data_IF_604547938532
#
_entry.id   IF_604547938532
#
_cell.length_a   1.000
_cell.length_b   1.000
_cell.length_c   1.000
_cell.angle_alpha   90.00
_cell.angle_beta   90.00
_cell.angle_gamma   90.00
#
_symmetry.space_group_name_H-M   'P 1'
#
loop_
_entity.id
_entity.type
_entity.pdbx_description
1 polymer ?
#
# COMPACT_ATOMS: atom_id res chain seq x y z
N UNK A 1 1.07 -18.98 -6.55
CA UNK A 1 0.67 -18.52 -5.27
C UNK A 1 -0.24 -17.24 -5.62
N UNK A 2 -1.34 -17.56 -5.20
CA UNK A 2 -2.69 -17.03 -5.72
C UNK A 2 -3.99 -16.68 -5.11
N UNK A 3 -3.34 -16.26 -3.54
CA UNK A 3 -4.02 -15.20 -2.69
C UNK A 3 -3.36 -15.12 -1.22
N UNK A 4 -3.64 -14.39 -0.48
CA UNK A 4 -3.43 -14.16 1.16
C UNK A 4 -2.04 -12.82 0.94
N UNK A 5 -2.10 -12.60 1.68
CA UNK A 5 -0.82 -11.56 2.37
C UNK A 5 0.36 -11.75 1.71
N UNK A 6 0.88 -12.87 1.49
CA UNK A 6 2.02 -13.03 0.63
C UNK A 6 1.31 -12.82 -0.78
N UNK A 7 0.78 -13.31 -1.89
CA UNK A 7 0.45 -12.49 -3.19
C UNK A 7 0.21 -11.19 -2.95
N UNK A 8 -0.19 -10.41 -2.03
CA UNK A 8 -0.39 -8.98 -2.06
C UNK A 8 1.19 -8.05 -2.10
N UNK A 9 1.79 -8.70 -1.06
CA UNK A 9 3.50 -8.47 -1.14
C UNK A 9 4.20 -8.34 -2.36
N UNK A 10 3.78 -9.44 -3.24
CA UNK A 10 4.63 -10.12 -4.52
C UNK A 10 3.90 -9.23 -5.51
N UNK A 11 2.57 -9.07 -5.63
CA UNK A 11 1.74 -8.04 -6.22
C UNK A 11 2.64 -6.67 -6.09
N UNK A 12 2.76 -5.88 -4.92
CA UNK A 12 2.99 -4.90 -4.42
C UNK A 12 4.44 -4.52 -4.74
N UNK A 13 5.22 -5.64 -4.71
CA UNK A 13 6.78 -5.64 -5.00
C UNK A 13 7.29 -5.80 -6.56
N UNK A 14 6.26 -6.73 -7.09
CA UNK A 14 6.55 -6.93 -8.51
C UNK A 14 6.04 -6.39 -9.78
N UNK A 15 4.29 -5.92 -9.42
CA UNK A 15 3.70 -5.33 -10.23
C UNK A 15 4.10 -3.83 -9.93
N UNK A 16 3.02 -3.36 -8.89
CA UNK A 16 3.07 -2.14 -8.62
C UNK A 16 4.14 -1.00 -8.33
N UNK A 17 5.31 -1.12 -7.38
CA UNK A 17 6.28 -0.73 -7.35
C UNK A 17 7.04 -0.13 -8.75
N UNK A 18 7.55 -1.79 -9.02
CA UNK A 18 8.14 -1.35 -10.64
C UNK A 18 7.64 -0.61 -11.51
N UNK A 19 6.12 -0.70 -11.39
CA UNK A 19 5.33 0.48 -12.06
C UNK A 19 5.90 2.02 -12.39
N UNK A 20 5.73 2.72 -10.86
CA UNK A 20 5.68 3.70 -10.38
C UNK A 20 7.42 3.83 -10.87
N UNK A 21 7.94 3.14 -10.10
CA UNK A 21 9.66 3.38 -10.42
C UNK A 21 9.96 3.55 -11.83
N UNK A 22 9.46 2.73 -12.49
CA UNK A 22 9.53 2.74 -14.60
C UNK A 22 9.05 4.26 -15.20
N UNK A 23 7.64 4.70 -14.58
CA UNK A 23 7.09 6.53 -14.46
C UNK A 23 8.28 7.26 -14.30
N UNK A 24 8.77 7.15 -12.67
CA UNK A 24 9.65 7.83 -12.36
C UNK A 24 11.02 7.96 -13.66
N UNK A 25 11.46 6.73 -13.71
CA UNK A 25 12.73 7.08 -14.33
C UNK A 25 12.31 7.38 -16.04
N UNK A 26 11.22 7.02 -16.61
CA UNK A 26 10.96 7.79 -17.47
C UNK A 26 10.70 9.19 -18.02
N UNK A 27 10.30 9.95 -16.49
CA UNK A 27 10.03 11.10 -16.96
C UNK A 27 11.76 11.47 -16.45
N UNK A 28 12.27 11.43 -15.81
CA UNK A 28 13.79 11.52 -15.48
C UNK A 28 14.60 11.39 -16.63
N UNK A 29 14.47 9.83 -17.30
CA UNK A 29 15.23 10.24 -18.25
C UNK A 29 14.84 11.72 -19.56
N UNK A 30 13.40 11.48 -19.52
CA UNK A 30 13.34 12.50 -20.48
C UNK A 30 13.72 14.19 -20.32
N UNK A 31 13.69 14.32 -18.77
CA UNK A 31 14.06 15.27 -18.57
C UNK A 31 15.92 15.81 -18.95
N UNK A 32 16.20 14.53 -18.16
CA UNK A 32 18.05 14.74 -18.85
C UNK A 32 18.30 14.87 -20.03
N UNK A 33 17.30 14.44 -20.94
CA UNK A 33 17.46 14.09 -22.30
C UNK A 33 16.93 15.80 -23.07
N UNK A 34 16.26 16.38 -22.55
CA UNK A 34 15.82 17.99 -23.18
C UNK A 34 16.44 18.31 -22.63
N UNK A 35 16.70 18.81 -20.93
CA UNK A 35 17.49 19.42 -20.50
C UNK A 35 18.81 19.64 -21.43
N UNK A 36 19.75 18.18 -21.21
CA UNK A 36 21.24 18.48 -21.91
C UNK A 36 20.82 19.11 -23.46
N UNK A 37 20.11 18.53 -24.29
CA UNK A 37 20.10 18.91 -25.34
C UNK A 37 20.12 20.41 -25.79
N UNK A 38 19.27 20.93 -24.92
CA UNK A 38 19.51 22.39 -24.95
C UNK A 38 20.73 23.19 -24.43
N UNK A 39 21.02 22.45 -23.38
CA UNK A 39 22.61 22.97 -22.63
C UNK A 39 23.38 22.95 -23.64
N UNK A 40 23.88 21.49 -24.08
CA UNK A 40 24.65 21.61 -25.32
C UNK A 40 24.92 22.24 -26.40
N UNK A 41 23.70 23.31 -26.56
CA UNK A 41 24.09 24.56 -27.44
C UNK A 41 24.44 26.10 -26.88
N UNK A 42 24.85 26.32 -25.94
CA UNK A 42 25.44 26.79 -24.91
C UNK A 42 26.50 26.60 -24.39
N UNK A 43 27.09 28.45 -23.72
CA UNK A 43 28.21 28.80 -23.70
C UNK A 43 28.17 29.00 -22.13
N UNK A 44 29.31 28.47 -21.00
CA UNK A 44 29.13 28.98 -19.88
C UNK A 44 30.01 30.11 -19.66
N UNK A 45 30.04 31.07 -18.63
CA UNK A 45 30.83 32.34 -18.54
C UNK A 45 32.05 31.64 -18.47
N UNK A 46 33.00 30.68 -18.46
CA UNK A 46 34.31 30.70 -18.52
C UNK A 46 34.61 30.06 -19.39
N UNK A 47 33.65 29.18 -20.58
CA UNK A 47 34.26 29.00 -21.69
C UNK A 47 34.54 29.58 -22.96
N UNK A 48 35.88 29.16 -23.89
CA UNK A 48 36.09 30.12 -24.87
C UNK A 48 35.03 30.03 -25.82
N UNK A 49 35.10 31.42 -26.07
CA UNK A 49 34.20 31.67 -27.41
C UNK A 49 34.51 30.85 -28.49
N UNK A 50 34.43 30.08 -29.45
CA UNK A 50 34.97 29.60 -30.47
C UNK A 50 33.91 29.31 -31.55
N UNK A 51 33.80 28.18 -32.70
CA UNK A 51 32.73 28.23 -33.71
C UNK A 51 31.64 27.52 -33.14
N UNK A 52 32.12 26.75 -32.37
CA UNK A 52 31.21 25.80 -31.47
C UNK A 52 31.22 25.43 -29.73
N UNK A 53 29.57 25.45 -29.63
CA UNK A 53 29.41 25.25 -27.96
C UNK A 53 30.64 23.93 -27.32
N UNK A 54 30.75 24.06 -26.30
CA UNK A 54 31.62 22.78 -25.84
C UNK A 54 30.46 21.33 -25.51
N UNK A 55 29.31 21.60 -25.75
CA UNK A 55 28.67 20.24 -25.61
C UNK A 55 28.78 20.03 -24.70
N UNK A 56 28.86 20.43 -23.33
CA UNK A 56 28.50 20.01 -21.76
C UNK A 56 27.00 19.98 -21.41
N UNK A 57 26.53 18.60 -20.72
CA UNK A 57 25.79 17.83 -20.10
C UNK A 57 25.61 18.26 -19.01
N UNK A 58 23.99 19.13 -18.93
CA UNK A 58 23.72 19.47 -17.37
C UNK A 58 23.68 18.41 -16.56
N UNK A 59 23.05 17.39 -16.60
CA UNK A 59 22.39 16.22 -16.26
C UNK A 59 23.60 15.31 -16.21
N UNK A 60 24.04 14.01 -15.61
CA UNK A 60 24.29 13.02 -15.91
C UNK A 60 23.50 12.11 -15.15
N UNK A 61 23.73 10.88 -15.75
CA UNK A 61 22.67 9.57 -15.54
C UNK A 61 21.85 9.14 -16.53
N UNK A 62 20.64 8.66 -16.28
CA UNK A 62 19.92 8.26 -17.24
C UNK A 62 18.38 7.69 -16.73
N UNK A 63 18.05 7.62 -15.25
CA UNK A 63 16.50 7.41 -14.73
C UNK A 63 16.79 7.96 -13.29
N UNK A 64 15.99 8.13 -12.73
CA UNK A 64 15.41 8.95 -11.24
C UNK A 64 16.49 8.37 -10.39
N UNK A 65 17.10 7.40 -10.07
CA UNK A 65 18.16 6.33 -9.56
C UNK A 65 19.48 7.22 -9.60
N UNK A 66 19.66 7.75 -10.69
CA UNK A 66 20.93 7.86 -10.79
C UNK A 66 20.97 9.20 -11.89
N UNK A 67 20.61 10.29 -11.92
CA UNK A 67 20.37 11.61 -11.75
C UNK A 67 21.00 12.22 -11.15
N UNK A 68 21.88 12.97 -11.29
CA UNK A 68 22.86 14.04 -10.87
C UNK A 68 23.68 15.22 -11.57
N UNK A 69 23.49 16.36 -11.33
CA UNK A 69 24.15 17.58 -12.31
C UNK A 69 25.81 16.84 -12.19
N UNK A 70 26.31 17.37 -13.33
CA UNK A 70 27.63 17.39 -13.64
C UNK A 70 28.71 17.33 -13.18
N UNK A 71 29.42 16.93 -12.45
CA UNK A 71 30.48 17.28 -11.26
C UNK A 71 31.40 18.26 -12.13
N UNK A 72 31.86 18.38 -13.05
CA UNK A 72 32.46 19.69 -13.52
C UNK A 72 31.43 20.95 -13.35
N UNK A 73 29.70 20.87 -13.59
CA UNK A 73 29.35 22.13 -13.14
C UNK A 73 29.22 22.92 -11.44
N UNK A 74 29.32 21.13 -10.82
CA UNK A 74 29.65 21.08 -9.11
C UNK A 74 30.45 21.98 -8.98
N UNK A 75 31.68 22.10 -9.70
CA UNK A 75 33.21 22.31 -9.37
C UNK A 75 33.40 23.84 -9.35
N UNK A 76 32.83 23.91 -10.96
CA UNK A 76 32.73 25.64 -11.14
C UNK A 76 31.25 25.73 -12.11
N UNK A 77 30.36 26.43 -10.86
CA UNK A 77 29.15 26.87 -11.42
C UNK A 77 29.12 28.06 -12.55
N UNK A 78 30.06 28.59 -13.18
CA UNK A 78 30.68 29.42 -14.37
C UNK A 78 30.42 28.40 -15.67
N UNK A 79 30.52 27.23 -15.35
CA UNK A 79 30.83 26.07 -16.71
C UNK A 79 28.65 25.98 -16.92
N UNK A 80 27.91 26.17 -16.55
CA UNK A 80 26.51 26.50 -16.84
C UNK A 80 26.56 27.53 -18.03
N UNK A 81 25.94 26.83 -18.93
CA UNK A 81 25.86 26.86 -20.25
C UNK A 81 24.59 27.95 -20.32
N UNK A 82 24.55 29.19 -19.61
CA UNK A 82 22.90 29.80 -20.22
C UNK A 82 23.13 30.81 -21.30
N UNK A 83 23.99 30.99 -22.14
CA UNK A 83 24.65 31.86 -23.13
C UNK A 83 24.35 31.36 -24.37
N UNK A 84 23.55 31.91 -25.48
CA UNK A 84 23.71 31.00 -26.75
C UNK A 84 24.92 31.43 -27.66
N UNK A 85 25.40 32.80 -26.94
CA UNK A 85 26.26 33.46 -28.42
C UNK A 85 27.75 33.65 -27.43
N UNK A 86 27.86 33.11 -26.41
CA UNK A 86 29.23 33.12 -25.31
C UNK A 86 29.51 34.46 -24.52
N UNK A 87 28.30 35.28 -24.97
CA UNK A 87 28.92 37.04 -24.24
C UNK A 87 27.42 37.02 -23.18
N UNK A 88 28.41 37.84 -21.73
CA UNK A 88 27.70 37.60 -20.40
C UNK A 88 26.31 38.58 -20.89
N UNK A 89 25.31 38.35 -20.26
CA UNK A 89 24.06 38.85 -20.05
C UNK A 89 23.21 38.19 -21.66
N UNK A 90 23.75 37.21 -22.18
CA UNK A 90 23.14 36.78 -23.02
C UNK A 90 22.30 35.35 -22.55
N UNK A 91 21.13 35.35 -21.80
CA UNK A 91 20.60 34.09 -21.50
C UNK A 91 19.43 33.80 -21.84
N UNK A 92 19.40 33.30 -22.98
CA UNK A 92 18.74 32.02 -24.51
C UNK A 92 18.53 31.15 -24.02
N UNK A 93 19.85 30.55 -24.12
CA UNK A 93 19.68 29.06 -23.74
C UNK A 93 19.42 28.80 -21.97
N UNK A 94 19.29 29.55 -20.84
CA UNK A 94 18.50 29.46 -19.82
C UNK A 94 16.65 29.53 -20.05
N UNK A 95 16.14 30.28 -21.15
CA UNK A 95 15.10 30.57 -21.22
C UNK A 95 14.60 29.27 -21.85
N UNK A 96 15.27 28.88 -22.86
CA UNK A 96 14.96 28.27 -23.94
C UNK A 96 14.48 26.41 -22.66
N UNK A 97 15.96 26.61 -22.13
CA UNK A 97 15.10 25.33 -20.76
C UNK A 97 13.98 25.23 -19.92
N UNK A 98 13.95 26.92 -19.52
CA UNK A 98 12.74 27.36 -18.58
C UNK A 98 11.85 27.17 -19.34
N UNK A 99 11.37 27.10 -20.75
CA UNK A 99 10.43 26.91 -21.55
C UNK A 99 10.24 25.18 -22.09
N UNK A 100 10.82 24.46 -21.22
CA UNK A 100 10.26 22.68 -21.45
C UNK A 100 9.50 22.62 -20.47
N UNK A 101 9.46 23.60 -19.23
CA UNK A 101 7.93 23.22 -18.63
C UNK A 101 6.45 23.41 -19.17
N UNK A 102 6.78 24.29 -20.83
CA UNK A 102 5.35 23.97 -20.94
C UNK A 102 5.36 23.24 -22.26
N UNK A 103 6.47 22.83 -22.61
CA UNK A 103 6.62 21.80 -23.59
C UNK A 103 5.99 20.27 -23.70
N UNK A 104 5.50 19.91 -24.65
CA UNK A 104 4.74 18.56 -24.68
C UNK A 104 5.47 17.08 -24.94
N UNK A 105 6.15 15.86 -24.06
CA UNK A 105 7.04 14.87 -24.64
C UNK A 105 6.03 14.12 -24.50
N UNK A 106 6.71 12.86 -25.05
CA UNK A 106 6.40 11.47 -24.97
C UNK A 106 7.23 10.85 -23.69
N UNK A 107 7.13 10.52 -22.65
CA UNK A 107 7.56 10.21 -21.60
C UNK A 107 7.21 8.46 -20.93
N UNK A 108 7.19 7.75 -22.36
CA UNK A 108 6.77 6.61 -22.58
C UNK A 108 4.99 6.07 -22.46
N UNK A 109 4.05 7.26 -22.66
CA UNK A 109 2.64 7.14 -22.36
C UNK A 109 1.47 6.87 -23.72
N UNK A 110 2.95 7.18 -25.07
CA UNK A 110 2.16 7.49 -26.15
C UNK A 110 1.15 8.72 -25.95
N UNK A 111 1.65 9.41 -25.86
CA UNK A 111 0.80 10.61 -25.38
C UNK A 111 1.50 11.65 -25.39
N UNK A 112 1.43 13.14 -25.86
CA UNK A 112 2.71 14.15 -25.66
C UNK A 112 1.84 14.81 -24.62
N UNK A 113 2.45 15.26 -23.30
CA UNK A 113 1.82 15.32 -22.21
C UNK A 113 3.16 16.69 -21.53
N UNK A 114 2.97 17.67 -21.00
CA UNK A 114 4.14 18.32 -20.04
C UNK A 114 4.54 17.30 -19.08
N UNK A 115 5.91 17.62 -18.59
CA UNK A 115 6.43 17.62 -17.00
C UNK A 115 5.46 17.23 -15.96
N UNK A 116 4.44 18.84 -15.71
CA UNK A 116 3.34 18.49 -14.34
C UNK A 116 2.51 17.73 -14.78
N UNK A 117 1.89 17.84 -15.71
CA UNK A 117 0.58 16.84 -16.26
C UNK A 117 0.99 15.43 -15.69
N UNK A 118 2.44 14.85 -16.23
CA UNK A 118 2.72 13.66 -16.21
C UNK A 118 3.35 13.43 -14.96
N UNK A 119 3.25 14.33 -14.13
CA UNK A 119 3.97 13.56 -12.61
C UNK A 119 2.48 13.60 -11.89
N UNK A 120 1.35 14.59 -12.31
CA UNK A 120 0.43 15.03 -11.22
C UNK A 120 -0.74 13.52 -11.88
N UNK A 121 -0.22 12.92 -13.37
CA UNK A 121 -1.06 11.35 -13.29
C UNK A 121 -0.26 10.89 -12.75
N UNK A 122 0.85 10.52 -12.59
CA UNK A 122 1.21 9.97 -11.74
C UNK A 122 1.06 9.57 -9.98
N UNK A 123 1.25 10.64 -9.81
CA UNK A 123 0.27 10.75 -8.02
C UNK A 123 -0.75 10.55 -8.09
N UNK A 124 -2.03 10.86 -8.90
CA UNK A 124 -3.42 10.64 -8.99
C UNK A 124 -3.36 9.36 -9.29
N UNK A 125 -2.69 8.79 -10.18
CA UNK A 125 -2.56 6.83 -10.21
C UNK A 125 -2.49 6.28 -8.64
N UNK A 126 -1.27 6.88 -8.70
CA UNK A 126 -1.00 6.19 -7.24
C UNK A 126 -2.05 6.27 -6.17
N UNK A 127 -2.55 7.56 -5.88
CA UNK A 127 -3.69 7.77 -4.85
C UNK A 127 -4.72 6.70 -5.26
N UNK A 128 -5.18 6.52 -6.49
CA UNK A 128 -6.57 5.93 -6.95
C UNK A 128 -6.15 4.45 -6.50
N UNK A 129 -4.91 3.97 -6.53
CA UNK A 129 -4.80 2.86 -6.50
C UNK A 129 -4.89 2.25 -4.63
N UNK A 130 -3.80 3.13 -4.13
CA UNK A 130 -3.46 3.09 -2.57
C UNK A 130 -5.14 3.08 -2.20
N UNK A 131 -5.87 3.96 -2.86
CA UNK A 131 -7.54 4.10 -2.45
C UNK A 131 -8.29 2.99 -2.50
N UNK A 132 -7.89 1.88 -4.04
CA UNK A 132 -8.60 1.12 -4.25
C UNK A 132 -8.41 -0.38 -3.09
N UNK A 133 -6.99 -0.40 -2.61
CA UNK A 133 -5.92 -1.31 -1.66
C UNK A 133 -6.83 -1.05 -0.38
N UNK A 134 -6.77 0.03 0.07
CA UNK A 134 -7.40 0.32 1.81
C UNK A 134 -9.19 -0.15 1.38
N UNK A 135 -9.91 0.29 0.29
CA UNK A 135 -10.95 0.01 0.22
C UNK A 135 -11.62 -1.56 0.31
N UNK A 136 -10.91 -2.32 -0.19
CA UNK A 136 -10.58 -4.02 -0.43
C UNK A 136 -10.25 -4.36 0.56
N UNK A 137 -9.30 -3.73 1.17
CA UNK A 137 -9.31 -4.21 2.94
C UNK A 137 -10.10 -3.75 3.73
N UNK A 138 -10.87 -3.18 3.89
CA UNK A 138 -11.57 -2.40 4.75
C UNK A 138 -12.57 -3.41 4.65
N UNK A 139 -13.45 -4.01 3.26
CA UNK A 139 -14.72 -5.22 2.31
C UNK A 139 -14.05 -5.99 3.27
N UNK A 140 -13.21 -7.01 3.08
CA UNK A 140 -12.68 -7.90 3.40
C UNK A 140 -12.20 -7.72 5.13
N UNK A 141 -11.93 -6.96 5.50
CA UNK A 141 -12.18 -7.36 7.16
C UNK A 141 -13.83 -7.38 7.42
N UNK A 142 -14.33 -6.53 7.01
CA UNK A 142 -15.92 -6.04 7.57
C UNK A 142 -16.37 -8.13 7.16
N UNK A 143 -15.94 -8.45 6.32
CA UNK A 143 -16.84 -9.94 5.29
C UNK A 143 -15.72 -10.74 7.06
N UNK A 144 -14.86 -10.73 7.31
CA UNK A 144 -14.62 -11.43 8.44
C UNK A 144 -15.05 -11.22 9.34
N UNK A 145 -15.58 -10.20 9.81
CA UNK A 145 -15.91 -9.76 10.94
C UNK A 145 -17.77 -10.19 11.07
N UNK A 146 -18.32 -9.83 9.96
CA UNK A 146 -19.64 -10.72 9.91
C UNK A 146 -19.35 -12.23 9.91
N UNK A 147 -18.74 -12.98 9.15
CA UNK A 147 -18.54 -13.94 9.13
C UNK A 147 -18.02 -15.06 11.05
N UNK A 148 -17.48 -14.44 11.65
CA UNK A 148 -17.17 -14.49 12.49
C UNK A 148 -18.08 -14.21 13.77
N UNK A 149 -18.74 -13.21 13.48
CA UNK A 149 -20.11 -12.76 14.58
C UNK A 149 -21.20 -14.00 14.13
N UNK A 150 -21.53 -14.42 13.04
CA UNK A 150 -22.39 -15.20 12.90
C UNK A 150 -21.88 -16.63 13.41
N UNK A 151 -20.68 -17.29 13.08
CA UNK A 151 -19.98 -18.40 13.63
C UNK A 151 -20.41 -18.53 15.28
N UNK A 152 -20.22 -17.17 15.65
CA UNK A 152 -20.27 -16.97 17.61
C UNK A 152 -22.08 -17.20 17.38
N UNK A 153 -22.55 -16.67 17.09
CA UNK A 153 -24.15 -16.86 16.84
C UNK A 153 -24.42 -18.10 16.71
N UNK A 154 -24.15 -19.00 16.59
CA UNK A 154 -24.71 -20.91 16.19
C UNK A 154 -23.25 -21.33 16.81
N UNK A 155 -22.42 -20.94 17.06
CA UNK A 155 -21.43 -21.91 18.21
C UNK A 155 -21.28 -21.64 19.46
N UNK A 156 -21.82 -20.58 19.42
CA UNK A 156 -21.92 -19.57 20.93
C UNK A 156 -22.47 -20.34 22.05
N UNK A 157 -22.29 -20.59 23.43
CA UNK A 157 -23.26 -21.43 24.19
C UNK A 157 -23.48 -19.98 25.09
N UNK A 158 -24.48 -19.88 25.17
CA UNK A 158 -25.48 -18.54 25.90
C UNK A 158 -25.22 -19.64 27.59
N UNK A 159 -24.43 -18.74 27.88
CA UNK A 159 -23.97 -19.09 30.18
C UNK A 159 -25.43 -19.38 30.63
N UNK A 160 -26.45 -18.10 29.89
CA UNK A 160 -27.85 -18.36 30.68
C UNK A 160 -28.93 -19.58 30.84
N UNK A 161 -28.43 -20.22 29.37
CA UNK A 161 -29.21 -21.40 28.72
C UNK A 161 -28.50 -22.80 29.56
N UNK A 162 -27.45 -22.67 30.00
CA UNK A 162 -26.24 -23.46 30.67
C UNK A 162 -26.37 -23.67 31.66
N UNK A 163 -26.34 -22.44 32.29
CA UNK A 163 -26.56 -21.85 34.00
C UNK A 163 -28.38 -22.63 34.29
N UNK A 164 -29.27 -22.60 33.41
CA UNK A 164 -30.40 -22.90 33.41
C UNK A 164 -30.88 -24.52 33.21
N UNK A 165 -29.67 -25.24 32.09
CA UNK A 165 -29.68 -26.24 32.36
C UNK A 165 -29.55 -26.81 33.31
N UNK A 166 -28.26 -26.22 33.96
CA UNK A 166 -27.51 -26.82 35.25
C UNK A 166 -28.68 -26.80 36.44
N UNK A 167 -29.16 -26.37 36.48
CA UNK A 167 -30.19 -25.97 37.24
C UNK A 167 -31.15 -27.02 37.20
N UNK A 168 -31.73 -26.72 35.98
CA UNK A 168 -32.92 -27.88 35.83
C UNK A 168 -32.42 -29.51 35.96
N UNK A 169 -31.00 -29.93 35.61
CA UNK A 169 -30.08 -31.11 36.14
C UNK A 169 -30.02 -31.36 37.94
N UNK A 170 -30.10 -30.32 38.32
CA UNK A 170 -30.21 -30.55 39.98
C UNK A 170 -31.27 -30.29 40.79
N UNK A 171 -31.78 -29.50 40.15
CA UNK A 171 -33.63 -30.16 40.80
C UNK A 171 -33.79 -31.70 40.61
N UNK A 172 -33.85 -31.80 38.67
CA UNK A 172 -33.78 -33.35 38.55
C UNK A 172 -33.11 -34.36 39.57
N UNK A 173 -32.03 -34.13 39.58
CA UNK A 173 -31.24 -35.05 40.80
C UNK A 173 -31.67 -34.84 42.62
N UNK A 174 -32.23 -33.94 42.66
CA UNK A 174 -32.44 -33.38 43.90
C UNK A 174 -33.92 -34.32 44.52
N UNK A 175 -34.83 -33.80 42.89
CA UNK A 175 -36.09 -34.96 43.10
C UNK A 175 -36.21 -36.38 42.84
N UNK A 176 -35.20 -36.93 42.04
CA UNK A 176 -34.71 -38.17 41.94
C UNK A 176 -34.02 -39.03 43.12
N UNK A 177 -33.36 -38.15 44.10
CA UNK A 177 -32.73 -38.43 45.56
C UNK A 177 -33.82 -38.80 46.38
N UNK A 178 -34.64 -37.52 46.53
CA UNK A 178 -35.71 -37.49 47.23
C UNK A 178 -36.65 -38.68 46.75
N UNK A 179 -37.30 -39.22 45.99
CA UNK A 179 -37.86 -40.41 45.35
C UNK A 179 -37.46 -41.71 45.79
N UNK A 180 -35.69 -41.83 45.48
CA UNK A 180 -35.55 -43.01 46.07
C UNK A 180 -35.47 -42.99 47.78
N UNK A 181 -35.21 -42.09 48.29
CA UNK A 181 -35.52 -42.09 49.69
C UNK A 181 -37.39 -42.28 50.14
N UNK A 182 -38.12 -42.05 49.46
CA UNK A 182 -39.56 -42.23 49.58
C UNK A 182 -39.64 -43.47 49.24
N UNK A 183 -38.79 -44.05 48.20
CA UNK A 183 -38.84 -45.72 47.89
C UNK A 183 -38.40 -46.76 48.94
N UNK A 184 -37.31 -45.62 49.36
CA UNK A 184 -36.40 -46.85 50.77
C UNK A 184 -37.14 -47.05 51.93
N UNK A 185 -37.99 -45.62 52.18
CA UNK A 185 -38.70 -45.98 53.51
C UNK A 185 -40.33 -46.47 52.81
N UNK A 186 -40.68 -46.79 52.11
CA UNK A 186 -41.44 -47.56 51.64
C UNK A 186 -41.73 -49.01 51.59
N UNK A 187 -40.09 -49.33 51.07
CA UNK A 187 -39.42 -50.76 51.29
C UNK A 187 -39.60 -51.11 52.77
N UNK A 188 -38.75 -50.22 53.60
CA UNK A 188 -38.77 -50.05 54.91
C UNK A 188 -40.02 -50.22 55.61
N UNK A 189 -41.06 -49.73 55.35
CA UNK A 189 -42.65 -49.97 55.96
C UNK A 189 -43.01 -51.30 55.03
N UNK A 190 -42.90 -51.69 54.46
CA UNK A 190 -43.52 -53.33 53.83
C UNK A 190 -42.63 -54.19 54.57
N UNK A 191 -41.43 -54.13 54.82
CA UNK A 191 -40.74 -54.88 55.53
C UNK A 191 -40.82 -54.65 57.13
N UNK A 192 -41.15 -54.32 57.54
CA UNK A 192 -41.20 -53.88 59.26
C UNK A 192 -42.93 -54.18 59.23
N UNK A 193 -43.91 -53.90 58.04
CA UNK A 193 -45.64 -53.76 58.49
C UNK A 193 -45.53 -55.12 58.00
N UNK A 194 -45.29 -55.91 57.28
CA UNK A 194 -45.93 -56.86 56.80
C UNK A 194 -44.59 -58.33 56.59
N UNK A 195 -43.70 -57.60 57.10
CA UNK A 195 -42.48 -58.86 57.29
C UNK A 195 -42.23 -59.48 59.33
N UNK A 196 -43.11 -58.91 59.93
CA UNK A 196 -42.84 -59.37 61.48
C UNK A 196 -44.36 -59.72 61.62
N UNK A 197 -44.78 -61.09 61.54
CA UNK A 197 -45.56 -61.84 61.78
C UNK A 197 -44.69 -63.38 62.26
N UNK A 198 -44.29 -63.38 63.23
CA UNK A 198 -43.91 -64.56 63.75
C UNK A 198 -42.86 -63.99 65.08
N UNK A 199 -43.73 -63.77 66.29
CA UNK A 199 -43.67 -64.68 67.48
C UNK A 199 -44.33 -64.13 68.05
#
# INVERSE_FOLDING_TARGET
>A
LTSGELKGLFESRDEIVPHYQNMLDDFSKTLIEEVNKIHKMGYGMSDPILSSPPGRDFFVGNSARNISVNDDIISDPNLISASKSGHAGDGRIALEIAQLQNALFDMGTKRNITFSQYYQGMVADLGVEAQRGKRLFENQNMLVKKLENYRESYSGVSLDEETSSMLKFQHAYNAAARFMTTIDQMLQKLIEGTGVVGR
#
